data_IF_000719831728
#
_entry.id   IF_000719831728
#
_cell.length_a   1.000
_cell.length_b   1.000
_cell.length_c   1.000
_cell.angle_alpha   90.00
_cell.angle_beta   90.00
_cell.angle_gamma   90.00
#
_symmetry.space_group_name_H-M   'P 1'
#
loop_
_entity.id
_entity.type
_entity.pdbx_description
1 polymer ?
#
# COMPACT_ATOMS: atom_id res chain seq x y z
N UNK A 1 -13.04 8.40 -5.85
CA UNK A 1 -12.17 9.03 -5.60
C UNK A 1 -10.79 8.10 -6.07
N UNK A 2 -9.83 9.14 -6.32
CA UNK A 2 -8.44 8.53 -7.15
C UNK A 2 -7.45 8.50 -5.68
N UNK A 3 -7.40 7.89 -4.72
CA UNK A 3 -6.65 7.44 -3.56
C UNK A 3 -5.93 6.45 -3.89
N UNK A 4 -4.54 6.32 -3.18
CA UNK A 4 -3.50 5.65 -4.15
C UNK A 4 -3.47 4.72 -2.95
N UNK A 5 -3.10 3.62 -2.73
CA UNK A 5 -2.94 2.54 -1.65
C UNK A 5 -1.98 2.10 -2.11
N UNK A 6 -0.94 1.90 -1.27
CA UNK A 6 0.90 1.53 -1.38
C UNK A 6 1.19 0.39 -0.32
N UNK A 7 1.94 -0.45 -0.92
CA UNK A 7 2.42 -1.58 -0.48
C UNK A 7 3.88 -1.93 -1.07
N UNK A 8 4.92 -2.09 -0.22
CA UNK A 8 6.20 -2.63 -0.66
C UNK A 8 6.60 -3.89 0.10
N UNK A 9 7.34 -4.43 -1.31
CA UNK A 9 8.29 -5.57 -0.56
C UNK A 9 9.52 -5.52 -0.76
N UNK A 10 9.92 -6.13 0.76
CA UNK A 10 11.78 -5.92 0.88
C UNK A 10 12.51 -7.19 1.20
N UNK A 11 12.63 -7.77 -0.20
CA UNK A 11 13.89 -8.67 -0.09
C UNK A 11 15.73 -9.02 0.44
N UNK A 12 15.95 -9.49 1.21
CA UNK A 12 17.20 -9.89 1.48
C UNK A 12 17.30 -8.41 2.40
N UNK A 13 16.62 -7.82 3.41
CA UNK A 13 16.73 -7.45 4.12
C UNK A 13 16.52 -5.47 4.26
N UNK A 14 17.13 -5.47 2.83
CA UNK A 14 17.04 -3.30 2.92
C UNK A 14 16.47 -2.77 1.59
N UNK A 15 16.63 -3.81 0.30
CA UNK A 15 16.48 -3.11 -0.82
C UNK A 15 14.81 -3.35 -1.22
N UNK A 16 14.48 -2.31 -1.33
CA UNK A 16 12.92 -2.06 -2.24
C UNK A 16 13.08 -3.10 -3.34
N UNK A 17 12.47 -3.74 -3.28
CA UNK A 17 12.12 -5.14 -4.07
C UNK A 17 11.01 -4.81 -5.20
N UNK A 18 9.86 -4.92 -4.58
CA UNK A 18 8.76 -4.57 -5.36
C UNK A 18 7.85 -3.75 -4.22
N UNK A 19 7.52 -2.46 -5.80
CA UNK A 19 6.19 -1.71 -4.89
C UNK A 19 5.46 -1.56 -5.69
N UNK A 20 4.12 -2.20 -5.04
CA UNK A 20 2.81 -2.12 -5.22
C UNK A 20 1.61 -0.93 -5.61
N UNK A 21 1.66 -0.38 -6.29
CA UNK A 21 0.17 0.58 -5.88
C UNK A 21 -1.26 -0.05 -6.35
N UNK A 22 -2.28 0.43 -5.80
CA UNK A 22 -3.43 0.58 -6.87
C UNK A 22 -4.31 1.63 -6.25
N UNK A 23 -5.20 2.07 -7.33
CA UNK A 23 -6.32 3.59 -7.17
C UNK A 23 -7.64 2.81 -8.19
N UNK A 24 -8.41 3.03 -7.02
CA UNK A 24 -9.55 2.72 -7.61
C UNK A 24 -10.13 3.19 -9.34
N UNK A 25 -10.13 2.68 -10.39
CA UNK A 25 -10.79 2.73 -11.84
C UNK A 25 -9.24 3.27 -12.45
N UNK A 26 -8.00 2.89 -12.17
CA UNK A 26 -6.93 2.51 -12.42
C UNK A 26 -6.06 1.72 -12.98
N UNK A 27 -5.49 0.81 -13.80
CA UNK A 27 -4.80 -0.81 -13.69
C UNK A 27 -3.70 0.07 -12.54
N UNK A 28 -3.57 -1.53 -12.06
CA UNK A 28 -2.56 -1.57 -11.03
C UNK A 28 -1.50 -1.39 -11.36
N UNK A 29 -0.64 -1.15 -10.62
CA UNK A 29 0.96 -0.65 -11.16
C UNK A 29 1.85 -1.55 -10.08
N UNK A 30 2.94 -2.23 -10.83
CA UNK A 30 4.12 -3.10 -9.58
C UNK A 30 5.04 -2.90 -10.38
N UNK A 31 6.20 -2.07 -9.63
CA UNK A 31 7.18 -1.99 -9.99
C UNK A 31 8.16 -2.71 -9.19
N UNK A 32 9.18 -3.22 -9.99
CA UNK A 32 10.00 -4.63 -9.78
C UNK A 32 11.34 -4.38 -10.68
N UNK A 33 12.67 -5.13 -10.37
CA UNK A 33 13.22 -5.24 -11.12
C UNK A 33 14.11 -4.07 -11.88
N UNK A 34 14.40 -3.80 -13.15
CA UNK A 34 14.30 -2.53 -13.92
C UNK A 34 12.98 -1.86 -14.17
N UNK A 35 12.07 -1.93 -13.83
CA UNK A 35 10.96 -0.93 -13.74
C UNK A 35 10.75 -0.07 -12.35
N UNK A 36 11.52 -0.64 -11.99
CA UNK A 36 11.69 -0.07 -9.73
C UNK A 36 12.25 1.49 -10.51
N UNK A 37 11.46 2.35 -10.37
CA UNK A 37 12.29 3.94 -10.80
C UNK A 37 10.81 4.99 -10.44
N UNK A 38 11.79 5.35 -9.89
CA UNK A 38 10.82 7.03 -8.94
C UNK A 38 10.06 7.55 -10.62
N UNK A 39 10.92 7.84 -11.81
CA UNK A 39 10.10 8.25 -12.60
C UNK A 39 8.57 7.22 -13.65
N UNK A 40 9.28 6.35 -13.30
CA UNK A 40 7.34 5.36 -13.22
C UNK A 40 6.30 4.85 -12.33
N UNK A 41 6.83 5.86 -10.70
CA UNK A 41 5.90 5.76 -9.58
C UNK A 41 5.28 7.24 -9.80
N UNK A 42 6.51 8.25 -10.10
CA UNK A 42 5.89 9.56 -9.56
C UNK A 42 4.70 9.73 -11.35
N UNK A 43 5.08 9.32 -12.16
CA UNK A 43 3.86 9.32 -13.57
C UNK A 43 2.51 8.64 -13.13
N UNK A 44 2.77 7.45 -12.20
CA UNK A 44 1.47 6.80 -11.81
C UNK A 44 0.47 8.21 -10.95
N UNK A 45 1.40 8.55 -10.02
CA UNK A 45 0.63 9.60 -9.14
C UNK A 45 0.52 10.74 -9.79
N UNK A 46 0.66 11.55 -10.58
CA UNK A 46 0.49 12.19 -11.38
C UNK A 46 -0.44 12.21 -12.01
N UNK A 47 -0.76 10.53 -12.78
CA UNK A 47 -2.45 10.15 -13.33
C UNK A 47 -3.54 10.22 -12.39
N UNK A 48 -2.91 9.85 -11.29
CA UNK A 48 -4.12 10.10 -10.37
C UNK A 48 -5.11 11.08 -9.88
N UNK A 49 -3.75 12.21 -9.53
CA UNK A 49 -4.15 13.34 -9.14
C UNK A 49 -4.87 14.38 -9.88
N UNK A 50 -4.41 13.75 -11.31
CA UNK A 50 -5.12 14.61 -12.55
C UNK A 50 -6.51 14.13 -12.48
N UNK A 51 -7.06 13.34 -12.04
CA UNK A 51 -8.61 12.67 -11.84
C UNK A 51 -9.36 13.59 -10.73
N UNK A 52 -8.32 13.85 -9.62
CA UNK A 52 -9.01 14.64 -8.16
C UNK A 52 -8.27 15.34 -7.78
N UNK A 53 -8.39 16.50 -7.21
CA UNK A 53 -7.54 17.24 -6.40
C UNK A 53 -7.60 16.73 -4.82
N UNK A 54 -6.35 17.12 -3.90
CA UNK A 54 -6.61 16.27 -2.96
C UNK A 54 -6.43 14.83 -2.66
N UNK A 55 -5.66 14.18 -3.20
CA UNK A 55 -5.33 12.61 -3.06
C UNK A 55 -4.84 12.40 -2.17
N UNK A 56 -5.38 11.20 -1.11
CA UNK A 56 -4.82 10.50 -0.20
C UNK A 56 -3.69 9.03 -0.67
N UNK A 57 -2.20 9.12 -0.13
CA UNK A 57 -1.62 8.31 0.02
C UNK A 57 -1.55 6.97 1.33
N UNK A 58 -2.10 6.14 1.00
CA UNK A 58 -2.35 5.35 2.17
C UNK A 58 -0.73 3.70 1.70
N UNK A 59 -0.54 4.04 3.12
CA UNK A 59 0.46 2.58 3.10
C UNK A 59 0.24 2.03 4.59
N UNK A 60 0.21 0.80 4.74
CA UNK A 60 0.71 -0.04 6.10
C UNK A 60 1.77 0.15 6.61
N UNK A 61 2.13 1.01 7.52
CA UNK A 61 3.47 0.97 8.12
C UNK A 61 4.42 1.85 7.54
N UNK A 62 5.86 2.01 7.38
CA UNK A 62 6.94 2.46 7.00
C UNK A 62 6.84 3.10 5.49
N UNK A 63 6.51 1.93 4.76
CA UNK A 63 6.29 2.17 3.17
C UNK A 63 6.87 3.55 2.36
N UNK A 64 6.16 4.67 3.04
CA UNK A 64 6.36 6.17 2.25
C UNK A 64 7.56 6.36 3.02
N UNK A 65 8.08 6.53 4.16
CA UNK A 65 9.36 7.14 4.08
C UNK A 65 10.43 5.70 3.85
N UNK A 66 9.64 4.82 3.31
CA UNK A 66 11.12 4.13 2.97
C UNK A 66 11.29 4.01 1.20
N UNK A 67 9.99 4.59 0.89
CA UNK A 67 10.21 4.65 -0.59
C UNK A 67 10.20 6.40 -0.67
N UNK A 68 10.20 7.25 -0.08
CA UNK A 68 10.74 8.47 -0.09
C UNK A 68 12.64 8.83 -0.02
N UNK A 69 13.25 7.43 0.88
CA UNK A 69 14.69 7.31 1.10
C UNK A 69 14.87 6.70 -0.54
N UNK A 70 14.50 5.72 -0.76
CA UNK A 70 14.55 4.90 -1.79
C UNK A 70 14.65 5.62 -3.19
N UNK A 71 13.53 6.46 -3.52
CA UNK A 71 14.08 7.30 -4.82
C UNK A 71 14.05 8.62 -4.54
N UNK A 72 14.52 9.48 -3.12
CA UNK A 72 14.95 10.67 -3.28
C UNK A 72 13.46 11.65 -3.49
N UNK A 73 12.35 11.35 -3.05
CA UNK A 73 11.05 11.75 -2.92
C UNK A 73 10.60 12.68 -1.68
N UNK A 74 9.66 13.88 -1.72
CA UNK A 74 9.30 14.30 -0.66
C UNK A 74 7.28 13.76 -0.68
N UNK A 75 7.59 12.65 -0.75
CA UNK A 75 5.70 12.35 -0.66
C UNK A 75 5.15 13.16 -0.05
N UNK A 76 5.51 13.37 1.62
CA UNK A 76 4.55 13.67 2.59
C UNK A 76 4.67 15.12 2.50
N UNK A 77 5.72 15.64 1.74
CA UNK A 77 5.48 17.24 1.86
C UNK A 77 4.43 17.70 0.42
N UNK A 78 4.09 16.62 -0.45
CA UNK A 78 3.44 16.81 -1.76
C UNK A 78 2.06 15.99 -1.83
N UNK A 79 1.62 15.22 -0.76
CA UNK A 79 0.89 14.61 -0.68
C UNK A 79 0.06 14.38 0.90
N UNK A 80 -0.79 13.91 1.25
CA UNK A 80 -1.74 13.70 2.63
C UNK A 80 -1.79 12.14 2.15
N UNK A 81 -0.33 11.63 3.56
CA UNK A 81 0.03 10.63 3.91
C UNK A 81 -0.71 10.26 4.73
N UNK A 82 -0.93 8.99 4.78
CA UNK A 82 -2.24 8.15 6.09
C UNK A 82 -1.53 7.26 5.98
N UNK A 83 -0.91 6.40 7.24
CA UNK A 83 -0.72 5.37 7.52
C UNK A 83 -1.85 4.62 8.17
N UNK A 84 -2.25 3.63 7.68
CA UNK A 84 -3.75 2.69 7.83
C UNK A 84 -3.85 1.91 9.06
N UNK A 85 -2.80 1.77 9.59
CA UNK A 85 -2.49 1.47 11.23
C UNK A 85 -2.71 2.34 12.31
N UNK A 86 -2.76 3.66 11.73
CA UNK A 86 -2.68 4.99 12.91
C UNK A 86 -4.26 5.34 12.53
N UNK A 87 -4.37 5.20 11.13
CA UNK A 87 -5.99 5.33 11.37
C UNK A 87 -7.13 4.94 11.89
N UNK A 88 -7.21 2.82 12.14
CA UNK A 88 -7.49 2.16 12.72
C UNK A 88 -7.42 2.67 14.42
N UNK A 89 -6.34 2.68 14.83
CA UNK A 89 -5.81 3.07 16.12
C UNK A 89 -6.42 3.89 16.39
N UNK A 90 -7.16 4.88 15.61
CA UNK A 90 -7.36 6.58 16.32
C UNK A 90 -8.84 6.38 16.35
N UNK A 91 -9.32 5.51 15.10
CA UNK A 91 -10.40 5.85 14.60
C UNK A 91 -11.79 4.17 15.35
N UNK A 92 -10.88 3.35 15.76
CA UNK A 92 -11.57 2.27 16.32
C UNK A 92 -11.25 2.18 17.20
N UNK A 93 -11.44 0.73 18.45
CA UNK A 93 -11.42 -0.02 19.20
C UNK A 93 -10.31 -1.17 19.20
N UNK A 94 -9.93 -0.97 18.01
CA UNK A 94 -8.72 -2.23 17.75
C UNK A 94 -7.62 -2.30 18.09
N UNK A 95 -6.90 -3.12 19.41
CA UNK A 95 -5.65 -3.34 20.08
C UNK A 95 -4.95 -3.85 18.74
N UNK A 96 -4.93 -4.78 18.22
CA UNK A 96 -4.63 -5.57 17.04
C UNK A 96 -4.76 -5.03 15.54
N UNK A 97 -3.70 -4.06 14.77
CA UNK A 97 -4.02 -3.15 13.75
C UNK A 97 -3.26 -3.87 13.03
N UNK A 98 -2.95 -5.36 12.73
CA UNK A 98 -1.68 -5.82 11.74
C UNK A 98 -2.71 -6.06 10.64
N UNK A 99 -2.49 -5.86 9.06
CA UNK A 99 -3.17 -5.76 8.07
C UNK A 99 -3.72 -7.36 7.89
N UNK A 100 -3.42 -8.56 8.19
CA UNK A 100 -4.13 -10.10 8.52
C UNK A 100 -4.61 -9.61 9.28
N UNK A 101 -4.80 -9.52 10.86
CA UNK A 101 -5.63 -9.32 11.67
C UNK A 101 -6.97 -8.58 11.21
N UNK A 102 -6.57 -7.57 10.74
CA UNK A 102 -7.86 -6.74 10.06
C UNK A 102 -8.57 -7.72 8.87
N UNK A 103 -7.85 -8.65 7.98
CA UNK A 103 -8.23 -8.87 6.75
C UNK A 103 -8.80 -9.50 7.37
N UNK A 104 -8.74 -10.44 8.57
CA UNK A 104 -9.45 -11.87 8.82
C UNK A 104 -10.96 -11.08 9.59
N UNK A 105 -11.17 -10.22 10.07
CA UNK A 105 -11.95 -9.37 11.60
C UNK A 105 -12.89 -9.42 10.06
N UNK A 106 -12.38 -8.70 9.53
CA UNK A 106 -13.64 -8.17 8.19
C UNK A 106 -14.03 -9.03 7.01
N UNK A 107 -13.33 -10.51 7.34
CA UNK A 107 -13.51 -11.27 5.67
C UNK A 107 -13.34 -10.73 5.01
N UNK A 108 -12.00 -10.14 4.49
CA UNK A 108 -11.49 -9.52 3.41
C UNK A 108 -10.95 -10.92 2.59
N UNK A 109 -10.99 -11.12 1.14
CA UNK A 109 -10.78 -12.26 0.61
C UNK A 109 -8.65 -11.88 0.57
N UNK A 110 -8.18 -13.06 0.87
CA UNK A 110 -6.88 -13.09 0.53
C UNK A 110 -6.47 -13.98 -0.07
N UNK A 111 -5.66 -14.44 -1.17
CA UNK A 111 -5.30 -16.01 -1.97
C UNK A 111 -3.89 -16.53 -1.40
N UNK A 112 -3.50 -15.80 -1.25
CA UNK A 112 -1.71 -15.85 -1.22
C UNK A 112 -1.83 -15.45 0.72
N UNK A 113 -1.29 -16.28 1.08
CA UNK A 113 -0.53 -16.20 2.65
C UNK A 113 0.89 -16.35 2.75
N UNK A 114 1.78 -15.28 3.00
CA UNK A 114 3.29 -15.27 2.99
C UNK A 114 3.85 -14.96 3.71
N UNK A 115 4.78 -15.08 4.70
CA UNK A 115 5.81 -14.57 5.74
C UNK A 115 7.01 -13.73 4.94
N UNK A 116 7.46 -13.12 5.53
CA UNK A 116 8.88 -12.53 4.99
C UNK A 116 9.89 -13.81 4.41
N UNK A 117 9.82 -14.75 5.06
CA UNK A 117 10.75 -16.20 4.18
C UNK A 117 10.40 -16.29 2.82
N UNK A 118 8.99 -16.57 2.93
CA UNK A 118 8.43 -17.11 1.97
C UNK A 118 8.12 -15.64 0.70
N UNK A 119 8.81 -14.36 0.85
CA UNK A 119 8.32 -13.87 -0.16
C UNK A 119 10.02 -13.89 -0.18
N UNK A 120 10.94 -14.19 0.41
CA UNK A 120 12.18 -14.07 0.10
C UNK A 120 12.84 -15.95 -0.87
N UNK A 121 12.47 -16.52 -0.61
CA UNK A 121 12.53 -17.91 -1.00
C UNK A 121 11.91 -17.53 -2.42
N UNK A 122 10.75 -17.41 -2.82
CA UNK A 122 9.95 -17.54 -3.80
C UNK A 122 10.30 -16.26 -4.91
N UNK A 123 10.71 -15.26 -4.11
CA UNK A 123 11.75 -14.57 -5.19
C UNK A 123 13.42 -14.66 -5.93
N UNK A 124 13.78 -15.22 -4.83
CA UNK A 124 15.01 -15.58 -4.99
C UNK A 124 15.15 -16.63 -5.68
N UNK A 125 14.25 -17.84 -5.89
CA UNK A 125 14.03 -19.34 -6.74
C UNK A 125 14.31 -18.94 -8.03
N UNK A 126 14.02 -17.57 -8.99
CA UNK A 126 14.39 -17.30 -9.89
C UNK A 126 13.25 -17.64 -11.24
N UNK A 127 12.10 -18.92 -10.51
CA UNK A 127 11.35 -19.14 -11.11
C UNK A 127 10.24 -18.38 -11.50
N UNK A 128 9.66 -17.79 -12.41
CA UNK A 128 9.02 -17.52 -12.76
C UNK A 128 7.44 -17.41 -12.05
N UNK A 129 7.05 -18.29 -11.85
CA UNK A 129 5.32 -19.10 -10.90
C UNK A 129 5.70 -18.36 -9.77
N UNK A 130 6.72 -18.51 -9.35
CA UNK A 130 7.22 -18.33 -7.63
C UNK A 130 6.84 -16.42 -7.62
N UNK A 131 7.72 -15.90 -8.51
CA UNK A 131 7.33 -14.51 -8.77
C UNK A 131 6.36 -14.02 -9.06
N UNK A 132 5.59 -14.87 -9.49
CA UNK A 132 3.89 -14.14 -10.32
C UNK A 132 3.50 -14.27 -8.05
N UNK A 133 3.36 -15.28 -7.96
CA UNK A 133 2.74 -15.81 -6.61
C UNK A 133 3.02 -14.04 -5.71
N UNK A 134 4.35 -14.15 -5.54
CA UNK A 134 4.42 -12.77 -4.57
C UNK A 134 3.68 -11.42 -5.00
N UNK A 135 4.32 -11.54 -7.02
CA UNK A 135 3.37 -10.30 -6.81
C UNK A 135 1.93 -10.08 -7.06
N UNK A 136 0.82 -11.34 -6.83
CA UNK A 136 -0.44 -11.76 -6.88
C UNK A 136 -0.34 -10.89 -4.80
N UNK A 137 0.50 -11.28 -4.17
CA UNK A 137 0.26 -11.26 -2.95
C UNK A 137 0.35 -9.64 -3.13
N UNK A 138 1.04 -8.88 -2.93
CA UNK A 138 1.64 -7.45 -3.32
C UNK A 138 0.38 -6.76 -3.73
N UNK A 139 -0.25 -7.38 -4.52
CA UNK A 139 -1.68 -6.67 -5.16
C UNK A 139 -2.47 -6.96 -4.57
N UNK A 140 -2.76 -8.22 -3.47
CA UNK A 140 -3.64 -8.20 -2.54
C UNK A 140 -3.80 -7.39 -1.76
N UNK A 141 -2.59 -6.99 -1.07
CA UNK A 141 -2.32 -6.07 0.08
C UNK A 141 -2.66 -4.86 -0.11
N UNK A 142 -2.38 -4.19 -1.30
CA UNK A 142 -2.85 -2.79 -1.58
C UNK A 142 -4.41 -2.87 -1.89
N UNK A 143 -5.06 -3.63 -2.71
CA UNK A 143 -6.37 -3.70 -2.72
C UNK A 143 -7.19 -3.79 -1.33
N UNK A 144 -6.41 -4.94 -0.30
CA UNK A 144 -7.51 -5.14 1.28
C UNK A 144 -6.91 -3.59 1.68
N UNK A 145 -5.92 -2.81 1.38
CA UNK A 145 -5.99 -1.62 2.49
C UNK A 145 -6.84 -0.66 1.71
N UNK A 146 -6.95 -0.56 0.43
CA UNK A 146 -8.67 0.03 -0.07
C UNK A 146 -9.77 -0.17 0.00
N UNK A 147 -10.27 -1.63 0.54
CA UNK A 147 -11.18 -2.04 0.95
C UNK A 147 -11.57 -1.57 3.04
N UNK A 148 -10.01 -1.73 3.16
CA UNK A 148 -10.40 -1.55 4.93
C UNK A 148 -10.57 0.26 5.00
N UNK A 149 -9.51 0.94 4.01
CA UNK A 149 -10.31 2.47 3.81
C UNK A 149 -11.76 2.50 3.62
N UNK A 150 -12.58 1.61 2.65
CA UNK A 150 -13.78 2.22 2.67
C UNK A 150 -14.80 1.86 3.81
N UNK A 151 -14.04 0.60 4.94
CA UNK A 151 -15.04 -0.10 5.81
C UNK A 151 -14.42 1.06 7.14
N UNK A 152 -13.76 1.50 6.86
CA UNK A 152 -12.98 3.01 8.47
C UNK A 152 -14.83 3.99 7.49
N UNK A 153 -14.49 4.12 6.14
CA UNK A 153 -14.96 5.82 5.97
C UNK A 153 -16.92 5.05 6.15
N UNK A 154 -17.03 3.66 5.53
CA UNK A 154 -18.25 3.20 5.85
C UNK A 154 -18.84 3.30 7.16
N UNK A 155 -18.60 2.07 7.75
CA UNK A 155 -18.89 1.64 9.15
C UNK A 155 -18.80 2.63 10.56
N UNK A 156 -17.65 3.44 10.38
CA UNK A 156 -17.02 4.16 11.35
C UNK A 156 -17.43 5.52 11.13
N UNK A 157 -17.69 6.05 10.05
CA UNK A 157 -18.42 7.30 9.61
C UNK A 157 -17.46 8.41 9.48
N UNK A 158 -15.75 7.76 9.45
CA UNK A 158 -14.87 8.39 8.74
C UNK A 158 -14.86 9.50 8.01
N UNK A 159 -14.42 10.31 8.26
CA UNK A 159 -14.40 11.84 7.20
C UNK A 159 -13.39 11.82 6.10
N UNK A 160 -12.66 12.33 4.96
CA UNK A 160 -11.23 13.00 4.59
C UNK A 160 -10.81 13.95 6.20
N UNK A 161 -11.78 14.64 6.00
CA UNK A 161 -10.85 15.60 7.44
C UNK A 161 -10.29 15.35 8.44
N UNK A 162 -10.98 13.99 9.06
CA UNK A 162 -10.60 12.96 10.12
C UNK A 162 -9.20 12.38 9.67
N UNK A 163 -9.26 11.84 8.28
CA UNK A 163 -7.96 11.09 7.64
C UNK A 163 -6.99 12.07 7.29
N UNK A 164 -7.36 13.61 6.90
CA UNK A 164 -6.07 14.35 7.09
C UNK A 164 -5.52 14.82 8.31
N UNK A 165 -6.25 15.43 9.74
CA UNK A 165 -5.82 15.30 10.49
C UNK A 165 -4.67 14.47 11.31
N UNK A 166 -4.68 13.25 10.76
CA UNK A 166 -3.72 12.27 11.03
C UNK A 166 -2.79 12.20 10.00
N UNK A 167 -2.59 12.88 9.09
CA UNK A 167 -1.34 12.84 7.92
C UNK A 167 -0.32 12.48 8.14
N UNK A 168 0.47 11.84 7.72
CA UNK A 168 2.08 12.25 8.20
C UNK A 168 3.22 13.59 7.27
#
# INVERSE_FOLDING_TARGET
MADVFIDCEWVSGEYLTILGAYSFGQRKLQLYDKTLTAGRFTRFLARCCARAPGVFLFAHGPDIGRIERYFGLDLKKQYCCVNTQTAFRKFTNFRNVSLDHLEKHFGLPRRHILSATDIDVLWTSGNRTDRRQVLEYNHEDCMNLWRLIRILKREHGITKAELKSIAM
#
